data_IF_509266867934
#
_entry.id   IF_509266867934
#
_cell.length_a   1.000
_cell.length_b   1.000
_cell.length_c   1.000
_cell.angle_alpha   90.00
_cell.angle_beta   90.00
_cell.angle_gamma   90.00
#
_symmetry.space_group_name_H-M   'P 1'
#
loop_
_entity.id
_entity.type
_entity.pdbx_description
1 polymer ?
#
# COMPACT_ATOMS: atom_id res chain seq x y z
N UNK A 1 -32.71 7.62 -2.39
CA UNK A 1 -31.84 6.98 -0.98
C UNK A 1 -30.46 7.50 -0.58
N UNK A 2 -29.69 7.87 0.51
CA UNK A 2 -28.54 8.70 0.31
C UNK A 2 -27.61 7.04 0.03
N UNK A 3 -26.13 7.71 -0.40
CA UNK A 3 -24.93 6.21 -0.46
C UNK A 3 -25.24 5.40 0.12
N UNK A 4 -25.12 5.75 1.27
CA UNK A 4 -25.06 4.82 2.63
C UNK A 4 -26.02 3.70 2.93
N UNK A 5 -27.55 3.70 2.37
CA UNK A 5 -28.47 3.24 2.47
C UNK A 5 -28.16 2.39 0.96
N UNK A 6 -28.01 2.69 -0.03
CA UNK A 6 -27.56 2.11 -1.25
C UNK A 6 -26.22 1.13 -1.10
N UNK A 7 -25.31 1.60 -0.34
CA UNK A 7 -24.23 0.19 -0.34
C UNK A 7 -24.12 -0.70 0.97
N UNK A 8 -25.13 -0.20 1.66
CA UNK A 8 -26.10 -1.36 3.07
C UNK A 8 -27.06 -2.33 2.14
N UNK A 9 -28.05 -1.83 0.82
CA UNK A 9 -28.86 -2.85 0.47
C UNK A 9 -27.30 -3.59 -0.56
N UNK A 10 -26.69 -3.15 -1.21
CA UNK A 10 -25.86 -3.95 -2.08
C UNK A 10 -24.67 -4.43 -1.13
N UNK A 11 -24.54 -4.68 -0.21
CA UNK A 11 -23.81 -5.36 1.00
C UNK A 11 -24.89 -6.57 1.22
N UNK A 12 -25.89 -6.55 1.41
CA UNK A 12 -26.66 -7.23 1.95
C UNK A 12 -27.31 -8.02 0.87
N UNK A 13 -27.09 -7.73 -0.86
CA UNK A 13 -27.44 -8.55 -1.62
C UNK A 13 -26.31 -8.71 -2.36
N UNK A 14 -25.13 -9.38 -1.63
CA UNK A 14 -24.10 -10.35 -1.95
C UNK A 14 -23.24 -8.95 -3.19
N UNK A 15 -23.08 -8.11 -3.09
CA UNK A 15 -22.83 -6.56 -4.06
C UNK A 15 -23.37 -6.71 -5.21
N UNK A 16 -24.54 -7.55 -5.52
CA UNK A 16 -25.40 -7.16 -6.36
C UNK A 16 -26.00 -6.09 -7.33
N UNK A 17 -25.79 -5.55 -8.37
CA UNK A 17 -26.53 -4.22 -8.65
C UNK A 17 -27.84 -4.35 -8.78
N UNK A 18 -28.63 -3.43 -8.53
CA UNK A 18 -29.82 -3.40 -9.12
C UNK A 18 -30.02 -2.58 -10.71
N UNK A 19 -31.36 -2.90 -11.32
CA UNK A 19 -31.74 -2.90 -12.41
C UNK A 19 -31.57 -1.20 -12.95
N UNK A 20 -32.05 -0.47 -11.95
CA UNK A 20 -31.90 1.30 -11.85
C UNK A 20 -30.38 1.49 -11.22
N UNK A 21 -29.61 0.95 -10.79
CA UNK A 21 -28.37 1.23 -10.45
C UNK A 21 -27.30 1.77 -11.52
N UNK A 22 -26.63 2.76 -11.34
CA UNK A 22 -25.42 2.72 -12.42
C UNK A 22 -24.73 2.22 -11.94
N UNK A 23 -23.27 1.64 -12.20
CA UNK A 23 -22.20 1.44 -11.73
C UNK A 23 -21.61 2.13 -11.71
N UNK A 24 -20.92 3.24 -12.90
CA UNK A 24 -20.18 4.11 -12.93
C UNK A 24 -20.76 5.57 -11.79
N UNK A 25 -22.08 5.57 -11.97
CA UNK A 25 -22.32 6.68 -11.21
C UNK A 25 -22.30 6.45 -9.32
N UNK A 26 -22.57 5.17 -9.24
CA UNK A 26 -21.95 4.86 -8.03
C UNK A 26 -21.14 4.24 -7.65
N UNK A 27 -20.12 4.24 -8.20
CA UNK A 27 -18.30 3.40 -8.29
C UNK A 27 -17.98 5.89 -7.97
N UNK A 28 -18.37 6.36 -8.68
CA UNK A 28 -17.79 7.75 -8.57
C UNK A 28 -18.48 8.21 -7.23
N UNK A 29 -19.87 7.93 -6.43
CA UNK A 29 -20.06 8.15 -5.43
C UNK A 29 -19.04 7.75 -4.48
N UNK A 30 -18.84 6.83 -4.45
CA UNK A 30 -18.11 5.79 -3.48
C UNK A 30 -16.78 6.80 -3.01
N UNK A 31 -15.96 7.01 -4.62
CA UNK A 31 -14.70 7.41 -4.80
C UNK A 31 -14.94 8.98 -4.32
N UNK A 32 -15.61 9.89 -4.40
CA UNK A 32 -16.17 10.82 -3.57
C UNK A 32 -15.80 10.80 -2.45
N UNK A 33 -16.36 9.63 -1.44
CA UNK A 33 -16.13 9.42 -0.19
C UNK A 33 -15.18 8.51 0.33
N UNK A 34 -14.16 8.38 -0.32
CA UNK A 34 -12.85 8.05 0.29
C UNK A 34 -12.28 8.45 1.31
N UNK A 35 -12.54 10.04 1.48
CA UNK A 35 -11.86 10.78 2.43
C UNK A 35 -12.92 10.91 3.34
N UNK A 36 -13.73 10.51 3.30
CA UNK A 36 -14.24 10.25 4.81
C UNK A 36 -13.89 9.95 6.27
N UNK A 37 -14.39 10.69 7.45
CA UNK A 37 -13.94 10.33 8.31
C UNK A 37 -14.89 9.55 8.95
N UNK A 38 -16.33 8.81 8.38
CA UNK A 38 -16.87 7.70 8.69
C UNK A 38 -16.34 6.74 7.92
N UNK A 39 -15.84 5.99 8.74
CA UNK A 39 -15.02 4.57 9.03
C UNK A 39 -16.20 3.57 8.41
N UNK A 40 -16.83 3.62 8.69
CA UNK A 40 -18.00 2.66 7.89
C UNK A 40 -18.77 2.46 6.57
N UNK A 41 -19.02 3.88 6.11
CA UNK A 41 -19.29 4.59 4.72
C UNK A 41 -17.99 4.25 3.94
N UNK A 42 -16.45 4.30 4.29
CA UNK A 42 -15.59 4.38 3.33
C UNK A 42 -14.82 2.70 3.48
N UNK A 43 -14.82 2.70 4.62
CA UNK A 43 -14.13 0.94 4.57
C UNK A 43 -15.44 -0.15 4.26
N UNK A 44 -16.19 0.03 5.34
CA UNK A 44 -16.83 -1.66 5.70
C UNK A 44 -18.12 -1.67 4.19
N UNK A 45 -18.26 -0.67 3.64
CA UNK A 45 -19.50 -0.65 2.15
C UNK A 45 -18.96 0.18 1.47
N UNK A 46 -17.96 0.98 1.04
CA UNK A 46 -17.15 2.30 0.20
C UNK A 46 -16.08 1.08 -0.51
N UNK A 47 -15.11 0.71 -0.07
CA UNK A 47 -14.31 0.16 -0.47
C UNK A 47 -14.35 -1.00 -0.51
N UNK A 48 -15.07 -1.65 0.62
CA UNK A 48 -15.51 -3.18 0.22
C UNK A 48 -16.34 -3.31 -0.96
N UNK A 49 -17.46 -2.77 -1.26
CA UNK A 49 -17.92 -2.66 -2.61
C UNK A 49 -17.11 -2.84 -4.04
N UNK A 50 -15.86 -1.19 -3.67
CA UNK A 50 -15.00 -1.36 -4.85
C UNK A 50 -14.50 -2.97 -4.97
N UNK A 51 -13.74 -3.67 -4.14
CA UNK A 51 -13.04 -4.24 -4.06
C UNK A 51 -14.17 -5.75 -4.88
N UNK A 52 -15.43 -5.73 -4.18
CA UNK A 52 -16.35 -6.53 -5.03
C UNK A 52 -16.44 -6.57 -6.36
N UNK A 53 -16.73 -5.32 -7.05
CA UNK A 53 -16.88 -5.10 -8.10
C UNK A 53 -15.68 -4.78 -8.87
N UNK A 54 -14.74 -4.44 -8.93
CA UNK A 54 -13.49 -4.43 -9.47
C UNK A 54 -12.55 -5.97 -9.70
N UNK A 55 -12.69 -6.37 -8.20
CA UNK A 55 -11.71 -8.34 -8.76
C UNK A 55 -12.72 -9.19 -8.35
N UNK A 56 -13.56 -9.46 -7.54
CA UNK A 56 -14.17 -10.55 -7.55
C UNK A 56 -15.16 -10.91 -8.67
N UNK A 57 -16.23 -9.57 -8.89
CA UNK A 57 -17.26 -9.88 -9.59
C UNK A 57 -16.79 -9.52 -10.85
N UNK A 58 -15.94 -8.85 -11.50
CA UNK A 58 -15.41 -7.77 -12.68
C UNK A 58 -16.13 -8.13 -13.94
N UNK A 59 -16.77 -6.41 -12.51
CA UNK A 59 -18.20 -5.91 -13.12
C UNK A 59 -17.43 -4.75 -14.32
N UNK A 60 -16.61 -4.19 -14.82
CA UNK A 60 -16.15 -3.20 -15.31
C UNK A 60 -15.29 -3.25 -17.08
N UNK A 61 -15.70 -2.44 -17.34
CA UNK A 61 -15.02 -2.65 -18.95
C UNK A 61 -13.73 -2.07 -18.91
N UNK A 62 -12.63 -2.46 -19.36
CA UNK A 62 -11.23 -1.82 -19.63
C UNK A 62 -11.56 -0.72 -19.79
N UNK A 63 -12.40 0.46 -20.29
CA UNK A 63 -12.64 1.87 -20.46
C UNK A 63 -12.82 2.21 -19.33
N UNK A 64 -13.64 1.68 -18.59
CA UNK A 64 -13.97 1.89 -17.25
C UNK A 64 -13.14 2.03 -15.67
N UNK A 65 -12.49 0.65 -15.86
CA UNK A 65 -11.29 0.77 -15.16
C UNK A 65 -10.24 1.61 -15.54
N UNK A 66 -10.12 2.31 -16.59
CA UNK A 66 -9.39 3.42 -17.07
C UNK A 66 -9.64 5.10 -16.66
N UNK A 67 -10.99 4.75 -16.25
CA UNK A 67 -11.60 6.40 -15.92
C UNK A 67 -11.50 5.90 -14.35
N UNK A 68 -11.28 5.09 -13.43
CA UNK A 68 -11.26 4.80 -12.31
C UNK A 68 -10.02 5.27 -12.02
N UNK A 69 -9.07 4.71 -12.98
CA UNK A 69 -7.70 4.54 -12.33
C UNK A 69 -6.95 6.22 -12.23
N UNK A 70 -7.46 7.17 -14.01
CA UNK A 70 -7.48 8.41 -14.10
C UNK A 70 -7.76 9.17 -12.84
N UNK A 71 -8.57 8.91 -12.25
CA UNK A 71 -8.93 9.70 -10.76
C UNK A 71 -8.41 8.89 -9.89
N UNK A 72 -8.04 8.14 -9.50
CA UNK A 72 -7.56 7.69 -8.20
C UNK A 72 -5.98 8.26 -7.89
N UNK A 73 -5.44 8.29 -9.48
CA UNK A 73 -3.78 8.65 -9.36
C UNK A 73 -3.73 9.84 -9.62
N UNK A 74 -4.95 10.75 -9.38
CA UNK A 74 -4.65 12.24 -9.88
C UNK A 74 -3.93 12.83 -8.13
N UNK A 75 -4.07 14.47 -8.67
CA UNK A 75 -3.08 15.39 -7.29
C UNK A 75 -4.18 15.57 -6.44
N UNK A 76 -5.58 15.52 -6.84
CA UNK A 76 -6.88 16.04 -6.23
C UNK A 76 -7.12 14.63 -5.60
N UNK A 77 -6.98 13.28 -5.36
CA UNK A 77 -6.99 12.25 -4.69
C UNK A 77 -6.09 11.53 -4.31
N UNK A 78 -4.66 10.93 -5.05
CA UNK A 78 -3.49 10.29 -4.22
C UNK A 78 -2.43 11.32 -3.75
N UNK A 79 -2.53 12.37 -3.99
CA UNK A 79 -1.78 13.70 -3.36
C UNK A 79 -2.41 14.61 -2.59
N UNK A 80 -3.71 14.32 -2.47
CA UNK A 80 -4.55 15.21 -1.69
C UNK A 80 -3.70 15.49 -0.37
N UNK A 81 -3.97 16.94 -0.13
CA UNK A 81 -2.97 17.51 1.12
C UNK A 81 -1.58 16.29 1.45
N UNK A 82 -0.84 15.93 0.74
CA UNK A 82 0.46 15.50 1.08
C UNK A 82 1.30 15.83 1.62
N UNK A 83 1.79 15.02 2.77
CA UNK A 83 2.88 15.42 4.07
C UNK A 83 1.95 16.06 5.16
N UNK A 84 0.52 16.71 5.01
CA UNK A 84 -0.22 17.16 6.22
C UNK A 84 -0.61 15.85 7.08
N UNK A 85 -0.60 16.03 7.94
CA UNK A 85 -0.31 14.97 9.75
C UNK A 85 -1.68 15.64 10.59
N UNK A 86 -2.16 14.75 11.13
CA UNK A 86 -2.96 15.13 12.19
C UNK A 86 -4.54 14.77 11.93
N UNK A 87 -4.58 15.37 10.43
CA UNK A 87 -6.12 15.27 9.70
C UNK A 87 -6.29 14.55 9.12
N UNK A 88 -8.02 14.80 8.92
CA UNK A 88 -8.39 13.22 8.01
C UNK A 88 -8.37 13.27 6.95
N UNK A 89 -7.42 14.64 6.02
CA UNK A 89 -6.96 14.21 4.75
C UNK A 89 -6.12 13.18 4.27
N UNK A 90 -5.66 12.67 5.09
CA UNK A 90 -5.07 10.97 5.40
C UNK A 90 -5.86 10.27 4.67
N UNK A 91 -7.16 9.84 4.77
CA UNK A 91 -8.06 9.05 4.63
C UNK A 91 -8.41 9.36 3.07
N UNK A 92 -8.17 10.34 2.57
CA UNK A 92 -8.33 10.25 1.06
C UNK A 92 -7.29 9.82 -0.06
N UNK A 93 -6.01 10.08 0.25
CA UNK A 93 -4.72 9.58 -0.08
C UNK A 93 -4.52 8.17 -0.04
N UNK A 94 -4.57 7.87 0.93
CA UNK A 94 -4.47 6.39 1.91
C UNK A 94 -4.86 5.52 0.86
N UNK A 95 -6.78 5.72 1.12
CA UNK A 95 -7.67 4.87 0.22
C UNK A 95 -7.48 4.61 -1.13
N UNK A 96 -7.06 6.01 -1.75
CA UNK A 96 -6.67 6.51 -3.16
C UNK A 96 -5.65 5.04 -3.76
N UNK A 97 -4.38 4.84 -2.98
CA UNK A 97 -2.97 3.86 -2.49
C UNK A 97 -3.78 2.46 -2.62
N UNK A 98 -4.98 2.13 -1.66
CA UNK A 98 -5.65 1.44 -1.86
C UNK A 98 -6.56 0.53 -2.68
N UNK A 99 -6.83 1.55 -3.81
CA UNK A 99 -7.72 1.33 -4.80
C UNK A 99 -6.84 1.55 -6.04
N UNK A 100 -5.48 2.00 -5.93
CA UNK A 100 -4.05 1.51 -6.77
C UNK A 100 -3.92 0.38 -7.01
N UNK A 101 -3.97 -0.24 -5.55
CA UNK A 101 -3.51 -1.58 -5.15
C UNK A 101 -4.29 -2.70 -5.98
N UNK A 102 -5.68 -2.64 -5.68
CA UNK A 102 -6.78 -3.21 -6.04
C UNK A 102 -7.02 -2.84 -7.81
N UNK A 103 -6.29 -2.40 -8.89
CA UNK A 103 -6.90 -2.12 -9.88
C UNK A 103 -5.18 -2.64 -10.57
N UNK A 104 -4.68 -1.94 -9.67
CA UNK A 104 -3.05 -3.35 -9.95
C UNK A 104 -3.14 -4.74 -9.65
N UNK A 105 -3.80 -5.30 -9.23
CA UNK A 105 -4.52 -6.47 -8.77
C UNK A 105 -5.18 -7.18 -9.66
N UNK A 106 -6.32 -6.20 -10.12
CA UNK A 106 -7.18 -6.61 -11.18
C UNK A 106 -6.48 -6.45 -12.29
N UNK A 107 -5.51 -5.77 -13.32
CA UNK A 107 -4.68 -5.95 -13.83
C UNK A 107 -3.82 -6.59 -14.20
N UNK A 108 -3.08 -7.48 -13.11
CA UNK A 108 -2.07 -8.62 -12.79
C UNK A 108 -3.04 -9.77 -13.47
N UNK A 109 -4.20 -10.03 -13.10
CA UNK A 109 -5.07 -10.93 -13.31
C UNK A 109 -5.47 -10.82 -15.14
N UNK A 110 -6.02 -9.61 -15.63
CA UNK A 110 -7.06 -9.50 -17.27
C UNK A 110 -6.20 -8.23 -17.27
N UNK A 111 -5.20 -7.89 -17.76
CA UNK A 111 -4.67 -6.38 -18.47
C UNK A 111 -5.61 -5.60 -19.14
N UNK A 112 -5.34 -4.36 -18.77
CA UNK A 112 -6.31 -3.24 -19.30
C UNK A 112 -4.86 -1.99 -18.95
N UNK A 113 -3.87 -1.87 -18.16
CA UNK A 113 -2.94 -0.96 -17.51
C UNK A 113 -2.03 -0.92 -19.02
N UNK A 114 -2.17 0.21 -19.48
CA UNK A 114 -0.76 0.21 -20.60
C UNK A 114 0.83 0.61 -20.22
N UNK A 115 1.79 0.05 -20.64
CA UNK A 115 2.60 0.86 -20.39
C UNK A 115 3.41 1.81 -20.01
N UNK A 116 3.35 2.50 -20.25
CA UNK A 116 2.89 4.40 -20.47
C UNK A 116 2.18 4.42 -18.75
N UNK A 117 0.98 4.34 -18.61
CA UNK A 117 0.50 4.27 -17.33
C UNK A 117 0.63 3.64 -16.28
N UNK A 118 1.76 2.32 -16.51
CA UNK A 118 2.42 1.78 -15.61
C UNK A 118 3.89 2.60 -14.71
N UNK A 119 4.30 3.20 -15.83
CA UNK A 119 5.32 4.28 -16.14
C UNK A 119 4.87 5.02 -14.85
N UNK A 120 3.97 5.82 -15.00
CA UNK A 120 3.37 7.21 -14.40
C UNK A 120 3.15 6.26 -13.19
N UNK A 121 2.13 5.36 -13.08
CA UNK A 121 2.16 4.87 -11.63
C UNK A 121 2.82 5.16 -10.65
N UNK A 122 3.58 4.27 -11.15
CA UNK A 122 5.45 3.99 -9.94
C UNK A 122 6.20 4.95 -10.55
N UNK A 123 6.15 5.78 -10.76
CA UNK A 123 6.79 7.37 -10.87
C UNK A 123 6.16 7.97 -9.63
N UNK A 124 4.61 8.33 -9.80
CA UNK A 124 4.08 8.52 -8.77
C UNK A 124 4.09 8.27 -7.37
N UNK A 125 3.98 6.58 -7.48
CA UNK A 125 4.27 5.79 -6.02
C UNK A 125 5.79 6.11 -5.40
N UNK A 126 6.51 6.45 -5.99
CA UNK A 126 7.96 6.54 -5.42
C UNK A 126 7.92 8.26 -5.11
N UNK A 127 7.43 9.07 -5.59
CA UNK A 127 6.86 10.70 -5.32
C UNK A 127 6.52 10.39 -3.85
N UNK A 128 4.98 9.67 -4.16
CA UNK A 128 3.61 9.65 -2.77
C UNK A 128 4.69 9.32 -1.48
N UNK A 129 5.65 8.21 -1.73
CA UNK A 129 6.43 7.42 -0.44
C UNK A 129 7.50 8.55 0.23
N UNK A 130 7.96 9.26 -0.81
CA UNK A 130 9.02 10.63 -0.34
C UNK A 130 8.56 11.57 0.51
N UNK A 131 7.04 11.95 -0.11
CA UNK A 131 6.40 12.98 0.65
C UNK A 131 5.29 13.18 1.85
N UNK A 132 4.95 11.70 1.76
CA UNK A 132 3.99 11.44 3.19
C UNK A 132 4.23 11.25 4.46
N UNK A 133 3.89 12.06 5.50
CA UNK A 133 4.42 12.04 6.57
C UNK A 133 3.26 11.58 7.48
N UNK A 134 2.02 11.27 6.89
CA UNK A 134 0.99 11.10 7.87
C UNK A 134 0.70 9.38 8.27
N UNK A 135 1.23 9.06 9.36
CA UNK A 135 2.48 7.46 8.92
C UNK A 135 1.32 7.41 10.24
N UNK A 136 -0.12 7.42 10.70
CA UNK A 136 -0.84 7.07 11.66
C UNK A 136 -1.20 5.70 11.15
N UNK A 137 -1.13 4.99 12.47
CA UNK A 137 -2.35 3.23 11.68
C UNK A 137 -3.75 3.89 12.02
N UNK A 138 -4.34 3.29 13.50
CA UNK A 138 -5.71 3.48 13.49
C UNK A 138 -6.29 4.91 13.95
N UNK A 139 -6.88 5.75 13.44
CA UNK A 139 -7.30 6.69 14.23
C UNK A 139 -9.11 6.47 14.94
N UNK A 140 -8.94 6.83 16.27
CA UNK A 140 -10.22 6.49 16.84
C UNK A 140 -11.16 7.00 16.65
N UNK A 141 -11.19 8.02 15.71
CA UNK A 141 -12.74 8.68 15.40
C UNK A 141 -13.06 8.53 13.84
N UNK A 142 -11.80 7.90 13.41
CA UNK A 142 -11.63 7.98 11.55
C UNK A 142 -11.43 6.29 11.19
N UNK A 143 -11.21 5.60 12.18
CA UNK A 143 -10.94 4.19 11.56
C UNK A 143 -9.41 3.99 10.97
N UNK A 144 -9.04 3.20 9.80
CA UNK A 144 -7.34 3.00 9.66
C UNK A 144 -7.41 4.19 8.63
N UNK A 145 -6.28 4.85 8.96
CA UNK A 145 -5.62 6.14 8.54
C UNK A 145 -4.90 5.39 7.28
N UNK A 146 -3.78 4.24 7.66
CA UNK A 146 -2.94 3.73 7.01
C UNK A 146 -2.32 3.94 5.90
N UNK A 147 -1.65 5.02 5.49
CA UNK A 147 -1.33 5.22 4.56
C UNK A 147 0.06 4.72 4.10
N UNK A 148 1.01 4.35 5.18
CA UNK A 148 2.20 3.11 4.73
C UNK A 148 1.81 1.91 4.26
N UNK A 149 0.58 1.20 4.97
CA UNK A 149 -0.08 -0.15 4.53
C UNK A 149 -0.55 0.13 3.52
N UNK A 150 -1.10 0.88 2.74
CA UNK A 150 -1.74 1.15 1.74
C UNK A 150 -1.40 0.83 0.38
N UNK A 151 -0.06 2.07 0.39
CA UNK A 151 0.82 2.10 -0.24
C UNK A 151 1.86 0.79 -0.85
N UNK A 152 1.88 0.47 0.80
CA UNK A 152 2.90 -0.97 0.49
C UNK A 152 2.21 -1.68 -0.21
N UNK A 153 0.95 -2.05 -0.24
CA UNK A 153 0.25 -2.65 -0.76
C UNK A 153 -0.19 -2.71 -2.56
N UNK A 154 0.38 -1.15 -2.84
CA UNK A 154 -0.08 -0.70 -4.17
C UNK A 154 1.77 -1.37 -5.07
N UNK A 155 2.87 -0.97 -4.01
CA UNK A 155 3.74 -1.50 -4.24
C UNK A 155 3.77 -2.88 -4.07
N UNK A 156 3.64 -3.62 -3.43
CA UNK A 156 3.50 -5.34 -3.61
C UNK A 156 2.73 -5.56 -5.22
N UNK A 157 1.19 -5.11 -5.70
CA UNK A 157 1.10 -5.35 -6.94
C UNK A 157 1.58 -4.43 -8.09
N UNK A 158 2.41 -3.96 -8.22
CA UNK A 158 3.19 -3.14 -8.54
C UNK A 158 4.33 -4.01 -9.12
N UNK A 159 5.36 -4.89 -8.16
CA UNK A 159 6.23 -5.45 -8.55
C UNK A 159 5.97 -6.70 -8.66
N UNK A 160 4.48 -6.83 -8.75
CA UNK A 160 4.30 -8.28 -9.67
C UNK A 160 3.73 -8.02 -10.84
N UNK A 161 3.75 -6.85 -12.00
CA UNK A 161 3.32 -6.38 -12.58
C UNK A 161 4.12 -6.53 -13.63
N UNK A 162 3.54 -7.01 -14.73
CA UNK A 162 4.60 -7.76 -16.19
C UNK A 162 5.25 -6.40 -16.75
N UNK A 163 5.03 -5.32 -16.62
CA UNK A 163 6.03 -4.49 -17.13
C UNK A 163 7.37 -4.20 -15.62
N UNK A 164 7.05 -4.27 -14.61
CA UNK A 164 8.36 -4.50 -13.73
C UNK A 164 9.72 -4.78 -13.77
N UNK A 165 10.47 -4.24 -13.59
CA UNK A 165 11.77 -5.08 -13.83
C UNK A 165 12.44 -4.25 -12.37
N UNK A 166 14.26 -5.30 -12.38
CA UNK A 166 14.83 -5.27 -11.27
C UNK A 166 15.20 -3.89 -11.08
N UNK A 167 15.25 -3.21 -11.40
CA UNK A 167 15.47 -1.60 -11.36
C UNK A 167 14.24 -0.20 -10.92
N UNK A 168 12.96 -1.10 -11.51
CA UNK A 168 11.75 -0.80 -10.33
C UNK A 168 11.70 -0.99 -9.26
N UNK A 169 12.10 -2.31 -9.27
CA UNK A 169 12.17 -2.69 -7.23
C UNK A 169 12.96 -1.66 -6.84
N UNK A 170 14.65 -1.96 -6.94
CA UNK A 170 15.40 -0.80 -6.35
C UNK A 170 14.26 0.90 -6.44
N UNK A 171 13.66 1.19 -6.91
CA UNK A 171 13.39 2.77 -6.68
C UNK A 171 11.76 2.29 -5.50
N UNK A 172 11.32 1.41 -5.83
CA UNK A 172 10.28 1.02 -5.17
C UNK A 172 10.52 0.74 -3.61
N UNK A 173 12.06 0.05 -3.34
CA UNK A 173 12.07 -0.46 -2.04
C UNK A 173 13.15 0.89 -1.17
N UNK A 174 13.09 1.77 -2.13
CA UNK A 174 13.83 2.78 -1.22
C UNK A 174 12.49 4.14 -1.01
N UNK A 175 11.38 4.20 -2.23
CA UNK A 175 9.85 4.17 -1.55
C UNK A 175 9.58 3.67 0.03
N UNK A 176 9.61 2.67 0.12
CA UNK A 176 9.21 1.89 1.29
C UNK A 176 10.59 2.34 2.28
N UNK A 177 11.73 2.82 2.05
CA UNK A 177 12.55 3.18 3.29
C UNK A 177 12.22 4.40 3.37
N UNK A 178 11.43 5.60 2.57
CA UNK A 178 11.56 6.71 3.16
C UNK A 178 10.17 6.83 3.82
N UNK A 179 9.55 5.40 3.98
CA UNK A 179 8.50 5.52 4.78
C UNK A 179 8.41 5.37 6.15
N UNK A 180 9.37 4.51 6.61
CA UNK A 180 9.77 4.09 7.53
C UNK A 180 11.14 4.97 8.37
N UNK A 181 11.94 5.33 7.36
CA UNK A 181 12.27 6.63 7.90
C UNK A 181 11.58 7.82 8.58
N UNK A 182 10.64 8.14 8.02
CA UNK A 182 10.03 9.16 8.47
C UNK A 182 8.69 8.43 9.50
N UNK A 183 8.77 7.33 9.87
CA UNK A 183 7.62 7.04 11.12
C UNK A 183 8.04 7.92 12.33
N UNK A 184 7.11 8.61 12.89
CA UNK A 184 7.31 9.05 14.28
C UNK A 184 6.91 8.66 15.06
N UNK A 185 6.73 6.84 14.77
CA UNK A 185 6.00 6.18 15.94
C UNK A 185 6.52 4.95 15.27
N UNK A 186 6.72 3.30 16.17
CA UNK A 186 6.41 2.32 16.10
C UNK A 186 5.05 2.13 14.91
N UNK A 187 5.68 1.18 14.26
CA UNK A 187 4.23 0.56 13.19
C UNK A 187 3.08 -0.55 14.52
N UNK A 188 2.50 -0.31 14.77
CA UNK A 188 1.00 -0.93 15.74
C UNK A 188 0.51 -1.12 14.86
N UNK A 189 -0.46 -1.08 13.72
CA UNK A 189 -0.88 -1.35 12.59
C UNK A 189 -0.79 -2.27 11.86
N UNK A 190 0.41 -3.30 11.95
CA UNK A 190 0.68 -4.17 10.83
C UNK A 190 1.46 -3.68 9.20
N UNK A 191 1.59 -2.11 9.65
CA UNK A 191 2.47 -1.59 8.46
C UNK A 191 3.62 -1.99 8.39
N UNK A 192 4.19 -2.51 8.95
CA UNK A 192 5.65 -3.30 8.81
C UNK A 192 5.24 -4.71 8.15
N UNK A 193 3.87 -5.46 8.06
CA UNK A 193 4.14 -6.55 8.06
C UNK A 193 3.19 -6.40 6.27
N UNK A 194 2.86 -5.01 5.75
CA UNK A 194 2.47 -4.73 4.48
C UNK A 194 3.25 -4.10 3.72
N UNK A 195 4.42 -3.79 4.50
CA UNK A 195 5.55 -2.84 3.83
C UNK A 195 6.72 -4.69 3.25
N UNK A 196 6.38 -5.52 4.25
CA UNK A 196 7.10 -6.90 4.30
C UNK A 196 6.32 -7.93 2.79
N UNK A 197 5.46 -7.48 2.84
CA UNK A 197 4.47 -7.86 1.38
C UNK A 197 5.11 -7.24 0.36
N UNK A 198 5.38 -6.03 0.13
CA UNK A 198 5.84 -5.61 -1.42
C UNK A 198 7.58 -6.11 -1.34
N UNK A 199 8.60 -5.89 -0.54
CA UNK A 199 9.53 -6.42 -0.30
C UNK A 199 10.29 -7.85 -0.32
N UNK A 200 8.82 -9.14 0.09
CA UNK A 200 8.96 -10.37 -0.76
C UNK A 200 8.92 -10.47 -1.93
N UNK A 201 7.61 -10.14 -2.39
CA UNK A 201 6.92 -10.18 -3.48
C UNK A 201 8.75 -10.07 -4.92
N UNK A 202 9.13 -8.44 -4.10
CA UNK A 202 10.33 -8.63 -5.24
C UNK A 202 11.17 -9.86 -5.08
N UNK A 203 11.68 -10.22 -3.85
CA UNK A 203 12.26 -11.82 -4.33
C UNK A 203 11.66 -12.99 -4.84
N UNK A 204 10.25 -13.09 -4.18
CA UNK A 204 9.33 -14.35 -4.76
C UNK A 204 9.20 -14.37 -6.37
N UNK A 205 9.45 -13.06 -7.12
CA UNK A 205 9.14 -13.03 -8.10
C UNK A 205 10.29 -13.19 -9.01
N UNK A 206 11.32 -13.30 -8.47
CA UNK A 206 12.99 -13.26 -8.69
C UNK A 206 13.89 -11.60 -9.77
N UNK A 207 12.98 -10.99 -8.88
CA UNK A 207 13.54 -9.27 -9.75
C UNK A 207 14.49 -9.21 -9.00
N UNK A 208 14.78 -9.42 -7.70
CA UNK A 208 15.68 -9.00 -7.00
C UNK A 208 15.96 -10.66 -5.80
N UNK A 209 17.61 -10.07 -6.02
CA UNK A 209 18.12 -11.40 -5.21
C UNK A 209 17.94 -11.08 -3.57
N UNK A 210 17.80 -11.76 -2.67
CA UNK A 210 17.65 -11.77 -1.15
C UNK A 210 19.41 -11.09 -0.90
N UNK A 211 20.29 -11.22 -1.47
CA UNK A 211 21.93 -10.80 -1.67
C UNK A 211 21.93 -9.20 -1.56
N UNK A 212 20.77 -8.97 -2.52
CA UNK A 212 20.59 -7.63 -3.01
C UNK A 212 20.31 -6.79 -1.83
N UNK A 213 19.03 -7.29 -0.82
CA UNK A 213 18.18 -6.82 -0.67
C UNK A 213 18.80 -6.61 1.17
N UNK A 214 19.80 -7.95 1.12
CA UNK A 214 20.90 -7.90 2.43
C UNK A 214 21.40 -6.76 2.51
N UNK A 215 22.46 -6.56 1.24
CA UNK A 215 23.27 -5.13 1.57
C UNK A 215 22.05 -3.70 1.28
N UNK A 216 21.27 -4.01 0.87
CA UNK A 216 21.04 -2.23 1.23
C UNK A 216 20.50 -2.45 2.56
N UNK A 217 19.92 -3.52 3.47
CA UNK A 217 19.37 -3.18 4.47
C UNK A 217 21.36 -3.54 6.07
N UNK A 218 22.56 -3.61 5.17
CA UNK A 218 23.29 -3.52 5.63
C UNK A 218 23.87 -1.86 5.36
N UNK A 219 23.32 -1.28 4.42
CA UNK A 219 23.73 0.08 4.37
C UNK A 219 22.68 0.79 5.01
N UNK A 220 21.54 0.61 5.44
CA UNK A 220 20.81 1.49 5.84
C UNK A 220 21.47 1.86 7.23
N UNK A 221 20.67 3.56 7.51
CA UNK A 221 21.47 4.33 8.76
C UNK A 221 19.97 4.04 9.73
N UNK A 222 19.88 3.93 10.89
CA UNK A 222 18.55 4.11 12.05
C UNK A 222 19.04 5.39 12.80
N UNK A 223 19.80 6.16 12.47
CA UNK A 223 20.07 7.50 13.29
C UNK A 223 19.10 8.67 13.39
N UNK A 224 18.49 8.95 13.98
CA UNK A 224 17.26 9.49 14.28
C UNK A 224 17.91 11.12 14.77
N UNK A 225 17.62 11.96 14.47
CA UNK A 225 17.64 13.89 15.20
C UNK A 225 17.83 13.68 16.69
N UNK A 226 16.94 12.45 17.10
CA UNK A 226 17.00 12.20 18.82
C UNK A 226 17.34 10.73 19.21
N UNK A 227 17.59 10.26 20.73
CA UNK A 227 17.30 8.67 20.63
C UNK A 227 15.87 8.10 20.99
N UNK A 228 15.15 8.44 20.69
CA UNK A 228 13.46 8.37 20.63
C UNK A 228 13.03 7.94 19.07
N UNK A 229 13.36 9.02 18.37
CA UNK A 229 13.88 8.54 16.86
C UNK A 229 14.36 7.79 16.59
N UNK A 230 15.55 7.38 16.48
CA UNK A 230 16.38 6.31 16.82
C UNK A 230 16.43 5.16 17.11
N UNK A 231 15.02 4.78 18.28
CA UNK A 231 14.79 3.76 19.07
C UNK A 231 13.51 3.51 18.33
N UNK A 232 12.71 4.15 17.54
CA UNK A 232 11.50 4.15 16.51
C UNK A 232 12.09 3.26 15.41
N UNK A 233 12.95 3.87 14.56
CA UNK A 233 13.39 3.23 13.32
C UNK A 233 14.12 2.06 13.89
N UNK A 234 14.74 1.82 14.81
CA UNK A 234 15.26 0.49 15.27
C UNK A 234 14.27 -0.53 15.38
N UNK A 235 13.55 0.01 15.83
CA UNK A 235 12.16 -1.19 16.27
C UNK A 235 11.48 -1.14 14.88
N UNK A 236 10.90 -0.28 13.84
CA UNK A 236 10.62 -0.83 13.30
C UNK A 236 11.27 -1.37 12.35
N UNK A 237 12.76 -1.44 11.59
CA UNK A 237 13.96 -2.05 10.94
C UNK A 237 13.48 -3.33 11.48
N UNK A 238 13.83 -3.72 12.66
CA UNK A 238 13.43 -5.42 13.41
C UNK A 238 12.81 -6.01 13.48
N UNK A 239 11.13 -4.86 13.36
CA UNK A 239 10.22 -6.42 12.97
C UNK A 239 10.14 -6.25 11.49
N UNK A 240 9.94 -5.49 10.44
CA UNK A 240 10.23 -5.66 9.37
C UNK A 240 11.18 -6.52 8.91
N UNK A 241 12.23 -7.17 9.42
CA UNK A 241 13.73 -8.20 9.39
C UNK A 241 12.89 -9.26 9.85
N UNK A 242 12.78 -9.42 10.82
CA UNK A 242 11.83 -10.24 11.50
C UNK A 242 10.73 -10.69 10.36
N UNK A 243 9.87 -10.37 10.68
CA UNK A 243 8.57 -10.77 9.46
C UNK A 243 8.80 -10.97 8.26
N UNK A 244 10.16 -10.55 7.34
CA UNK A 244 10.68 -10.85 6.25
C UNK A 244 11.25 -12.40 6.54
N UNK A 245 12.29 -12.62 7.24
CA UNK A 245 12.83 -13.63 7.22
C UNK A 245 12.34 -14.59 7.57
N UNK A 246 11.06 -15.10 9.00
CA UNK A 246 10.29 -16.28 8.70
C UNK A 246 9.29 -16.28 7.48
N UNK A 247 9.27 -15.43 6.35
CA UNK A 247 8.56 -15.37 5.17
C UNK A 247 9.07 -16.32 3.90
N UNK A 248 10.31 -15.88 3.95
CA UNK A 248 11.49 -16.34 2.69
C UNK A 248 11.74 -17.41 3.77
N UNK A 249 11.22 -17.90 4.93
CA UNK A 249 12.04 -19.47 5.95
C UNK A 249 10.54 -20.07 5.70
N UNK A 250 9.58 -19.45 5.23
CA UNK A 250 8.46 -20.58 5.22
C UNK A 250 8.37 -20.66 3.36
N UNK A 251 8.80 -19.99 2.41
CA UNK A 251 8.65 -20.15 1.54
C UNK A 251 10.15 -21.02 0.74
N UNK A 252 11.13 -21.24 1.75
CA UNK A 252 12.38 -21.68 1.43
C UNK A 252 13.34 -20.65 -0.02
N UNK A 253 13.08 -19.36 0.75
CA UNK A 253 13.66 -18.53 -0.04
C UNK A 253 15.09 -17.91 0.68
N UNK A 254 15.76 -18.64 1.97
CA UNK A 254 16.51 -17.97 2.64
C UNK A 254 18.22 -18.49 1.61
N UNK A 255 18.08 -19.22 1.48
CA UNK A 255 19.33 -19.99 0.79
C UNK A 255 20.78 -19.51 1.46
N UNK A 256 21.61 -19.39 0.94
CA UNK A 256 23.18 -18.87 1.55
C UNK A 256 23.72 -17.43 2.64
N UNK A 257 22.14 -16.73 2.07
CA UNK A 257 21.94 -15.29 2.73
C UNK A 257 21.23 -15.00 4.00
N UNK A 258 20.61 -16.54 4.92
CA UNK A 258 20.40 -16.84 5.73
C UNK A 258 21.12 -15.69 7.10
N UNK A 259 22.28 -16.68 7.25
CA UNK A 259 23.36 -15.73 7.82
C UNK A 259 23.57 -14.08 7.98
N UNK A 260 23.12 -13.53 6.78
CA UNK A 260 23.76 -12.38 6.47
C UNK A 260 22.66 -11.42 7.10
N UNK A 261 20.82 -12.19 6.85
CA UNK A 261 19.80 -11.38 7.42
C UNK A 261 20.07 -11.45 9.30
N UNK A 262 20.29 -12.82 9.50
CA UNK A 262 20.61 -12.39 11.09
C UNK A 262 21.90 -11.42 11.40
N UNK A 263 22.01 -11.37 11.19
CA UNK A 263 23.90 -10.67 11.46
C UNK A 263 22.80 -8.99 11.29
N UNK A 264 22.59 -8.64 10.36
CA UNK A 264 21.82 -7.84 9.91
C UNK A 264 20.86 -7.12 11.11
N UNK A 265 19.99 -8.74 11.43
CA UNK A 265 18.67 -7.95 12.50
C UNK A 265 19.45 -7.45 13.84
N UNK A 266 20.75 -8.04 14.61
CA UNK A 266 21.32 -8.08 15.66
C UNK A 266 21.82 -6.32 15.32
N UNK A 267 22.07 -5.87 14.25
CA UNK A 267 22.69 -4.29 13.76
C UNK A 267 21.54 -3.44 14.49
N UNK A 268 19.77 -3.71 14.00
CA UNK A 268 19.23 -3.14 14.41
C UNK A 268 19.01 -2.97 15.97
N UNK A 269 19.28 -4.40 16.80
CA UNK A 269 19.06 -4.41 18.38
C UNK A 269 19.41 -3.34 18.78
N UNK A 270 18.78 -2.41 19.88
CA UNK A 270 19.85 -1.84 21.14
C UNK A 270 21.18 -2.57 21.92
N UNK A 271 22.25 -1.95 21.86
CA UNK A 271 23.40 -2.43 22.72
C UNK A 271 23.08 -3.42 24.30
N UNK A 272 22.16 -2.84 24.71
CA UNK A 272 21.82 -3.07 26.11
C UNK A 272 20.83 -5.03 26.29
#
# INVERSE_FOLDING_TARGET
MNLLQELEIIKQNEYQLAEYQDLMSLTNSILDHLGSADSYLRDDLGYLTLSNWIYQKDLFSAEQLGEILSRVVSDEMWFYKIGETGTDSVFLRSFSSLVIALLLLRDNKNPFITPDEFRMILSRMVDYCQQERDLRGFVAHGGWAHAAAHVADAVDECVKHRYATAADCEQLWGALQALIRHAKAVYEAEEDERINNALFAMIETGKVSLEQVCAWLEAEEYEGSDYNESFTLRINWKHLIRSLYFRLKDNNLLGDSEESLLVIQRRFAPPY
#
